data_IF_584755828077
#
_entry.id   IF_584755828077
#
_cell.length_a   1.000
_cell.length_b   1.000
_cell.length_c   1.000
_cell.angle_alpha   90.00
_cell.angle_beta   90.00
_cell.angle_gamma   90.00
#
_symmetry.space_group_name_H-M   'P 1'
#
loop_
_entity.id
_entity.type
_entity.pdbx_description
1 polymer ?
#
# COMPACT_ATOMS: atom_id res chain seq x y z
N UNK A 1 27.05 15.05 17.19
CA UNK A 1 26.15 15.07 16.25
C UNK A 1 26.60 15.36 15.15
N UNK A 2 25.83 13.80 14.24
CA UNK A 2 26.09 14.34 12.55
C UNK A 2 24.84 15.22 11.70
N UNK A 3 25.89 15.72 10.70
CA UNK A 3 24.80 16.09 9.46
C UNK A 3 24.71 15.61 8.48
N UNK A 4 24.08 14.86 8.10
CA UNK A 4 24.06 13.95 7.09
C UNK A 4 22.82 14.24 5.75
N UNK A 5 22.38 15.39 6.04
CA UNK A 5 21.12 16.04 5.16
C UNK A 5 22.24 16.98 4.18
N UNK A 6 21.08 16.89 2.88
CA UNK A 6 22.00 17.56 2.00
C UNK A 6 21.55 19.12 1.58
N UNK A 7 22.22 20.06 1.23
CA UNK A 7 21.68 21.64 1.37
C UNK A 7 20.14 21.46 0.51
N UNK A 8 20.27 20.48 -0.55
CA UNK A 8 18.75 20.75 -1.17
C UNK A 8 17.61 20.20 -0.02
N UNK A 9 17.51 19.11 0.34
CA UNK A 9 17.03 18.14 1.40
C UNK A 9 16.56 19.68 2.29
N UNK A 10 17.91 20.19 2.78
CA UNK A 10 16.83 20.89 3.76
C UNK A 10 16.55 22.20 3.30
N UNK A 11 16.61 22.58 2.31
CA UNK A 11 16.35 24.18 1.61
C UNK A 11 14.63 23.44 1.21
N UNK A 12 14.31 22.79 1.43
CA UNK A 12 12.92 22.36 0.86
C UNK A 12 11.67 22.25 1.97
N UNK A 13 10.61 22.86 1.44
CA UNK A 13 9.33 23.12 2.72
C UNK A 13 9.08 21.78 3.12
N UNK A 14 9.45 21.34 3.65
CA UNK A 14 8.41 19.86 4.24
C UNK A 14 7.21 20.52 5.38
N UNK A 15 6.35 19.24 4.54
CA UNK A 15 5.03 19.21 5.46
C UNK A 15 4.85 18.35 6.52
N UNK A 16 4.75 18.44 7.36
CA UNK A 16 4.57 17.49 8.38
C UNK A 16 3.70 16.81 8.49
N UNK A 17 3.22 15.52 8.83
CA UNK A 17 1.90 14.61 9.15
C UNK A 17 1.18 15.07 10.13
N UNK A 18 -0.06 15.40 9.96
CA UNK A 18 -0.98 15.06 11.12
C UNK A 18 -0.97 13.68 11.59
N UNK A 19 -0.66 13.21 12.82
CA UNK A 19 -1.25 11.80 13.46
C UNK A 19 -2.54 12.17 13.82
N UNK A 20 -3.41 11.13 13.51
CA UNK A 20 -4.72 11.43 13.58
C UNK A 20 -5.24 9.72 13.80
N UNK A 21 -6.48 9.63 14.43
CA UNK A 21 -7.21 8.25 14.47
C UNK A 21 -8.24 8.51 14.32
N UNK A 22 -9.12 7.25 13.50
CA UNK A 22 -10.18 6.87 13.06
C UNK A 22 -11.30 5.61 13.83
N UNK A 23 -12.40 5.41 13.87
CA UNK A 23 -13.02 4.46 13.85
C UNK A 23 -13.40 3.39 12.63
N UNK A 24 -12.55 2.46 12.91
CA UNK A 24 -13.02 1.14 12.23
C UNK A 24 -14.68 0.53 12.12
N UNK A 25 -15.14 0.55 11.56
CA UNK A 25 -16.50 -0.51 11.04
C UNK A 25 -16.85 -1.37 12.20
N UNK A 26 -15.73 -1.69 13.09
CA UNK A 26 -15.96 -2.72 14.29
C UNK A 26 -15.33 -1.61 15.31
N UNK A 27 -14.82 -0.50 15.06
CA UNK A 27 -15.29 0.33 16.52
C UNK A 27 -13.98 0.40 16.60
N UNK A 28 -13.15 -0.44 16.49
CA UNK A 28 -11.57 -0.16 16.58
C UNK A 28 -10.87 0.96 16.26
N UNK A 29 -10.01 1.61 16.91
CA UNK A 29 -9.20 2.60 16.43
C UNK A 29 -8.19 2.50 15.93
N UNK A 30 -8.12 3.21 14.63
CA UNK A 30 -6.93 2.99 13.66
C UNK A 30 -6.42 4.58 13.43
N UNK A 31 -5.47 4.35 13.79
CA UNK A 31 -4.34 4.91 13.69
C UNK A 31 -3.59 5.53 12.28
N UNK A 32 -3.18 6.66 12.11
CA UNK A 32 -3.05 6.64 10.52
C UNK A 32 -2.03 8.49 10.74
N UNK A 33 -1.39 8.94 9.45
CA UNK A 33 -0.75 10.25 9.15
C UNK A 33 -1.45 10.37 8.24
N UNK A 34 -1.96 12.01 8.26
CA UNK A 34 -2.42 12.46 7.37
C UNK A 34 -1.57 13.89 6.55
N UNK A 35 -1.49 13.91 5.24
CA UNK A 35 -0.61 15.08 4.36
C UNK A 35 -1.75 15.70 3.65
N UNK A 36 -1.26 17.08 3.90
CA UNK A 36 -2.54 17.91 3.20
C UNK A 36 -1.99 19.43 3.03
N UNK A 37 -2.52 20.00 1.67
CA UNK A 37 -2.18 21.11 1.02
C UNK A 37 -2.56 22.18 2.43
N UNK A 38 -1.67 23.00 3.04
CA UNK A 38 -1.95 23.80 3.79
C UNK A 38 -2.83 24.74 3.59
N UNK A 39 -2.66 25.10 1.78
CA UNK A 39 -3.58 25.71 0.99
C UNK A 39 -4.94 25.37 0.76
N UNK A 40 -6.10 25.89 1.53
CA UNK A 40 -7.41 24.71 0.76
C UNK A 40 -7.56 25.29 -0.73
N UNK A 41 -7.04 26.42 -1.23
CA UNK A 41 -7.09 26.28 -2.59
C UNK A 41 -6.53 26.11 -3.49
N UNK A 42 -5.49 25.38 -2.93
CA UNK A 42 -4.33 23.74 -3.69
C UNK A 42 -4.84 22.62 -4.02
N UNK A 43 -6.09 22.24 -3.27
CA UNK A 43 -6.55 21.06 -2.64
C UNK A 43 -7.09 20.51 -4.28
N UNK A 44 -6.90 19.52 -4.98
CA UNK A 44 -7.37 18.90 -5.90
C UNK A 44 -8.77 18.03 -5.75
N UNK A 45 -8.64 17.81 -4.53
CA UNK A 45 -9.95 16.66 -4.08
C UNK A 45 -9.37 15.40 -4.30
N UNK A 46 -8.48 15.26 -4.67
CA UNK A 46 -7.52 13.77 -4.94
C UNK A 46 -7.34 13.11 -3.64
N UNK A 47 -7.10 11.94 -3.33
CA UNK A 47 -6.34 11.16 -2.30
C UNK A 47 -5.72 10.25 -2.58
N UNK A 48 -4.81 9.88 -2.16
CA UNK A 48 -3.47 7.99 -2.23
C UNK A 48 -3.79 7.92 -0.81
N UNK A 49 -3.90 6.79 -0.61
CA UNK A 49 -3.69 5.89 0.31
C UNK A 49 -2.45 5.25 0.27
N UNK A 50 -1.21 5.42 0.83
CA UNK A 50 -0.38 4.88 1.17
C UNK A 50 -0.25 3.58 2.45
N UNK A 51 -0.25 2.33 2.34
CA UNK A 51 -0.02 1.27 2.85
C UNK A 51 1.57 0.82 3.00
N UNK A 52 1.70 0.63 4.25
CA UNK A 52 3.20 0.15 5.01
C UNK A 52 3.42 -1.30 4.54
N UNK A 53 4.63 -1.84 4.38
CA UNK A 53 4.90 -3.47 4.08
C UNK A 53 5.25 -4.22 5.47
N UNK A 54 5.33 -5.21 5.42
CA UNK A 54 5.58 -6.54 6.48
C UNK A 54 4.46 -6.12 7.33
N UNK A 55 3.04 -5.53 7.17
CA UNK A 55 2.14 -5.77 8.28
C UNK A 55 2.20 -5.33 9.57
N UNK A 56 3.43 -5.72 9.65
CA UNK A 56 3.90 -5.59 11.79
C UNK A 56 5.02 -4.36 11.81
N UNK A 57 4.72 -3.20 11.11
CA UNK A 57 5.35 -1.79 11.37
C UNK A 57 4.20 -0.65 11.89
N UNK A 58 4.89 0.21 12.24
CA UNK A 58 4.23 0.82 12.85
C UNK A 58 4.36 2.76 12.04
N UNK A 59 3.76 3.44 11.35
CA UNK A 59 3.46 4.99 11.00
C UNK A 59 3.71 5.71 11.25
N UNK A 60 2.18 5.67 12.00
CA UNK A 60 1.51 6.67 12.67
C UNK A 60 2.38 7.35 13.83
N UNK A 61 3.28 8.15 13.57
CA UNK A 61 4.67 8.68 15.32
C UNK A 61 4.67 9.53 14.09
N UNK A 62 5.04 10.44 15.01
CA UNK A 62 6.32 11.60 14.98
C UNK A 62 7.37 11.75 14.93
N UNK A 63 8.42 10.52 15.02
CA UNK A 63 9.83 10.07 14.46
C UNK A 63 9.97 10.23 13.50
N UNK A 64 11.40 10.04 12.68
CA UNK A 64 11.56 9.81 11.58
C UNK A 64 11.23 8.58 10.48
N UNK A 65 10.64 8.65 9.56
CA UNK A 65 9.63 7.53 8.81
C UNK A 65 10.75 6.37 8.50
N UNK A 66 10.84 5.45 8.44
CA UNK A 66 11.61 4.07 7.82
C UNK A 66 10.92 3.98 6.78
N UNK A 67 10.02 5.09 6.13
CA UNK A 67 9.71 4.59 4.54
C UNK A 67 10.10 6.47 3.88
N UNK A 68 11.33 6.71 4.58
CA UNK A 68 11.73 8.44 4.02
C UNK A 68 11.79 8.65 2.66
N UNK A 69 11.34 7.55 1.37
CA UNK A 69 11.68 7.85 0.05
C UNK A 69 10.07 8.22 -0.29
N UNK A 70 8.89 7.56 0.45
CA UNK A 70 7.78 7.24 0.31
C UNK A 70 7.32 9.13 1.39
N UNK A 71 7.95 9.18 2.07
CA UNK A 71 7.76 10.98 2.65
C UNK A 71 8.45 11.91 2.15
N UNK A 72 9.51 11.54 1.41
CA UNK A 72 9.34 12.53 -0.04
C UNK A 72 8.13 12.81 -1.01
N UNK A 73 7.89 11.67 -1.86
CA UNK A 73 7.07 11.00 -2.22
C UNK A 73 5.67 11.99 -2.14
N UNK A 74 5.05 11.66 -0.67
CA UNK A 74 3.84 12.20 -0.49
C UNK A 74 3.85 13.78 0.16
N UNK A 75 4.94 14.38 0.03
CA UNK A 75 4.89 15.78 0.38
C UNK A 75 5.17 16.14 -1.57
N UNK A 76 5.55 15.64 -2.08
CA UNK A 76 5.76 15.91 -3.57
C UNK A 76 3.59 15.77 -4.12
N UNK A 77 3.21 15.11 -3.40
CA UNK A 77 1.75 14.51 -3.93
C UNK A 77 0.74 15.82 -3.34
N UNK A 78 1.40 16.49 -2.03
CA UNK A 78 0.65 17.38 -1.43
C UNK A 78 1.19 18.68 -2.58
N UNK A 79 2.27 19.41 -3.03
CA UNK A 79 2.56 19.77 -3.83
C UNK A 79 1.81 19.85 -4.95
N UNK A 80 1.40 18.60 -5.62
CA UNK A 80 0.73 18.75 -6.07
C UNK A 80 -1.17 18.53 -6.15
N UNK A 81 -1.36 19.28 -4.71
CA UNK A 81 -2.73 19.19 -4.13
C UNK A 81 -3.81 18.04 -3.71
N UNK A 82 -2.74 16.87 -3.43
CA UNK A 82 -3.12 15.59 -3.29
C UNK A 82 -3.18 15.57 -2.12
N UNK A 83 -4.61 15.05 -0.90
CA UNK A 83 -4.38 14.51 0.18
C UNK A 83 -3.84 13.29 0.15
N UNK A 84 -3.25 12.71 1.12
CA UNK A 84 -2.14 11.40 1.44
C UNK A 84 -2.42 10.98 2.53
N UNK A 85 -2.57 9.15 2.71
CA UNK A 85 -3.43 8.90 4.02
C UNK A 85 -2.21 8.09 4.30
N UNK A 86 -1.66 7.58 5.35
CA UNK A 86 -0.36 6.32 5.89
C UNK A 86 -1.57 6.34 6.65
N UNK A 87 -1.85 4.77 6.68
CA UNK A 87 -2.69 4.35 7.74
C UNK A 87 -1.52 2.90 8.62
N UNK A 88 -2.04 2.49 9.63
CA UNK A 88 -1.89 1.80 10.38
C UNK A 88 -2.61 0.99 10.67
N UNK A 89 -2.92 -0.14 9.72
CA UNK A 89 -4.01 -1.10 10.20
C UNK A 89 -3.81 -1.90 10.46
N UNK A 90 -4.85 -2.84 10.60
CA UNK A 90 -5.25 -4.01 11.71
C UNK A 90 -3.62 -4.88 11.16
N UNK A 91 -2.62 -5.20 11.88
CA UNK A 91 -1.43 -5.95 12.13
C UNK A 91 -0.55 -4.95 12.60
N UNK A 92 -0.37 -3.98 12.57
CA UNK A 92 0.42 -2.95 12.91
C UNK A 92 1.02 -3.11 13.94
N UNK A 93 2.12 -2.81 14.40
CA UNK A 93 3.01 -3.03 15.63
C UNK A 93 2.23 -1.92 15.75
N UNK A 94 2.61 -1.93 17.61
CA UNK A 94 2.43 -0.79 18.76
C UNK A 94 1.03 -0.88 19.72
N UNK A 95 -0.17 -1.22 19.05
CA UNK A 95 -1.57 -1.37 19.48
C UNK A 95 -1.52 -2.92 20.03
N UNK A 96 -0.86 -3.20 20.37
CA UNK A 96 -1.14 -4.46 21.62
C UNK A 96 -1.69 -6.05 20.33
N UNK A 97 -1.70 -6.79 21.45
CA UNK A 97 -1.89 -8.03 20.34
C UNK A 97 -3.20 -8.12 19.77
N UNK A 98 -4.36 -7.69 20.22
CA UNK A 98 -5.72 -7.38 19.21
C UNK A 98 -5.65 -7.44 17.51
N UNK A 99 -5.02 -6.15 17.94
CA UNK A 99 -4.84 -5.51 16.44
C UNK A 99 -3.61 -6.24 15.78
N UNK A 100 -2.60 -6.54 15.94
CA UNK A 100 -1.66 -7.01 15.58
C UNK A 100 -2.27 -9.36 15.30
N UNK A 101 -3.02 -9.79 16.02
CA UNK A 101 -3.51 -10.68 15.44
C UNK A 101 -4.92 -10.43 14.74
N UNK A 102 -5.41 -9.33 14.00
CA UNK A 102 -6.82 -9.38 13.60
C UNK A 102 -6.82 -9.77 12.19
N UNK A 103 -5.61 -10.13 11.35
CA UNK A 103 -5.55 -10.85 10.51
C UNK A 103 -5.27 -12.10 10.03
N UNK A 104 -5.18 -12.89 11.45
CA UNK A 104 -5.08 -14.27 11.72
C UNK A 104 -6.04 -14.95 11.11
N UNK A 105 -6.07 -16.29 10.21
CA UNK A 105 -6.26 -16.99 9.11
C UNK A 105 -6.68 -15.84 7.57
N UNK A 106 -7.05 -14.91 7.85
CA UNK A 106 -7.18 -13.93 6.64
C UNK A 106 -6.61 -12.31 6.62
N UNK A 107 -5.09 -12.66 5.91
CA UNK A 107 -4.92 -11.08 5.36
C UNK A 107 -6.00 -10.94 4.53
N UNK A 108 -5.74 -9.48 3.87
CA UNK A 108 -6.52 -8.81 3.34
C UNK A 108 -8.22 -9.08 3.79
N UNK A 109 -8.56 -9.14 4.92
CA UNK A 109 -9.97 -9.28 5.63
C UNK A 109 -9.60 -7.49 6.45
N UNK A 110 -9.36 -7.42 8.21
CA UNK A 110 -9.71 -6.44 8.36
C UNK A 110 -8.80 -5.57 8.24
N UNK A 111 -7.57 -5.84 8.29
CA UNK A 111 -6.95 -4.51 7.49
C UNK A 111 -6.77 -4.24 6.34
N UNK A 112 -7.88 -4.71 5.26
CA UNK A 112 -8.33 -4.10 3.98
C UNK A 112 -9.37 -3.24 4.23
N UNK A 113 -10.09 -3.32 5.15
CA UNK A 113 -11.64 -2.81 5.47
C UNK A 113 -11.34 -1.48 6.22
N UNK A 114 -10.20 -1.76 7.23
CA UNK A 114 -9.11 -0.57 7.61
C UNK A 114 -8.84 0.58 6.67
N UNK A 115 -8.36 0.13 5.46
CA UNK A 115 -8.29 0.95 4.45
C UNK A 115 -9.73 1.49 3.51
N UNK A 116 -10.04 0.23 3.56
CA UNK A 116 -11.44 1.04 3.18
C UNK A 116 -12.46 2.01 3.64
N UNK A 117 -11.71 2.15 5.52
CA UNK A 117 -12.61 3.13 6.32
C UNK A 117 -12.26 4.68 6.40
N UNK A 118 -10.61 4.17 6.03
CA UNK A 118 -9.43 5.58 5.62
C UNK A 118 -10.11 5.88 4.40
N UNK A 119 -10.63 5.37 3.57
CA UNK A 119 -11.40 6.17 1.77
C UNK A 119 -11.98 6.87 2.73
N UNK A 120 -13.28 6.04 3.26
CA UNK A 120 -14.54 6.49 3.71
C UNK A 120 -13.93 8.30 4.72
N UNK A 121 -13.21 8.31 5.44
CA UNK A 121 -12.96 9.23 6.54
C UNK A 121 -12.85 10.52 5.62
N UNK A 122 -11.57 9.92 4.10
CA UNK A 122 -11.39 10.90 3.17
C UNK A 122 -11.92 11.36 2.47
N UNK A 123 -13.42 11.16 2.30
CA UNK A 123 -14.42 11.59 1.50
C UNK A 123 -15.36 12.41 2.47
N UNK A 124 -15.53 11.78 4.04
CA UNK A 124 -16.69 12.40 4.89
C UNK A 124 -15.55 13.28 5.14
N UNK A 125 -14.23 13.76 5.59
CA UNK A 125 -13.69 14.40 6.73
C UNK A 125 -13.10 15.68 5.74
N UNK A 126 -12.58 14.99 4.73
CA UNK A 126 -11.44 15.87 4.00
C UNK A 126 -12.35 15.92 2.82
N UNK A 127 -12.98 16.06 2.19
CA UNK A 127 -13.85 16.46 1.25
C UNK A 127 -13.22 15.76 0.13
N UNK A 128 -12.65 14.66 -0.23
CA UNK A 128 -12.00 14.00 -1.01
C UNK A 128 -13.26 13.50 -2.34
N UNK A 129 -12.85 13.52 -3.49
CA UNK A 129 -14.12 13.07 -4.51
C UNK A 129 -13.98 11.44 -4.51
N UNK A 130 -15.03 10.93 -4.13
CA UNK A 130 -14.82 9.31 -3.97
C UNK A 130 -14.27 8.66 -5.13
N UNK A 131 -14.51 9.39 -6.13
CA UNK A 131 -13.75 8.44 -7.60
C UNK A 131 -12.36 8.92 -8.10
N UNK A 132 -11.83 9.74 -6.99
CA UNK A 132 -10.75 9.84 -7.08
C UNK A 132 -9.51 9.74 -5.92
N UNK A 133 -9.90 8.42 -5.64
CA UNK A 133 -8.98 7.53 -4.57
C UNK A 133 -8.35 6.62 -5.01
N UNK A 134 -7.12 6.93 -5.06
CA UNK A 134 -5.80 5.95 -5.26
C UNK A 134 -5.40 4.82 -4.26
N UNK A 135 -4.53 4.39 -4.26
CA UNK A 135 -3.94 3.42 -3.38
C UNK A 135 -2.20 2.40 -3.95
N UNK A 136 -1.98 2.76 -3.34
CA UNK A 136 -0.41 2.41 -3.29
C UNK A 136 0.42 1.88 -2.49
N UNK A 137 1.66 0.34 -2.01
CA UNK A 137 2.36 0.42 -1.26
C UNK A 137 2.96 -0.73 -1.59
N UNK A 138 4.36 -1.32 -1.06
CA UNK A 138 5.10 -1.99 -1.55
C UNK A 138 5.09 -3.06 -0.46
N UNK A 139 5.53 -4.57 -0.96
CA UNK A 139 5.31 -5.99 -0.54
C UNK A 139 4.01 -6.44 0.21
N UNK A 140 4.01 -6.28 1.26
CA UNK A 140 2.79 -6.63 2.19
C UNK A 140 1.45 -5.41 1.26
N UNK A 141 1.92 -3.86 1.24
CA UNK A 141 1.31 -2.70 1.23
C UNK A 141 0.96 -3.40 -0.21
N UNK A 142 1.80 -4.24 -1.63
CA UNK A 142 1.50 -3.94 -2.66
C UNK A 142 0.24 -5.03 -2.87
N UNK A 143 0.39 -6.20 -2.07
CA UNK A 143 -1.06 -7.16 -1.64
C UNK A 143 -1.84 -6.47 -1.46
N UNK A 144 -2.02 -5.46 -0.33
CA UNK A 144 -2.75 -5.08 0.22
C UNK A 144 -3.72 -3.87 -1.07
N UNK A 145 -2.47 -3.43 -1.69
CA UNK A 145 -3.06 -2.34 -2.98
C UNK A 145 -3.88 -3.70 -4.37
N UNK A 146 -3.45 -4.83 -4.05
CA UNK A 146 -3.83 -5.67 -5.23
C UNK A 146 -5.22 -6.25 -5.11
N UNK A 147 -5.40 -6.63 -3.29
CA UNK A 147 -6.78 -7.09 -2.93
C UNK A 147 -8.05 -6.11 -2.73
N UNK A 148 -7.16 -4.68 -2.47
CA UNK A 148 -8.29 -3.98 -2.72
C UNK A 148 -8.81 -3.54 -3.50
N UNK A 149 -7.92 -3.23 -5.10
CA UNK A 149 -8.34 -3.43 -6.20
C UNK A 149 -9.13 -4.42 -7.15
N UNK A 150 -9.22 -5.78 -6.20
CA UNK A 150 -9.75 -6.73 -7.12
C UNK A 150 -11.10 -7.20 -6.26
N UNK A 151 -11.33 -6.66 -4.57
CA UNK A 151 -12.27 -7.24 -3.69
C UNK A 151 -13.08 -6.02 -3.16
N UNK A 152 -12.43 -4.62 -3.46
CA UNK A 152 -13.05 -3.71 -3.37
C UNK A 152 -12.98 -2.59 -4.66
N UNK A 153 -13.57 -2.45 -5.80
CA UNK A 153 -13.32 -1.88 -7.06
C UNK A 153 -14.16 -0.84 -7.20
N UNK A 154 -14.93 -0.46 -6.57
CA UNK A 154 -15.70 0.68 -6.36
C UNK A 154 -15.67 1.51 -5.39
N UNK A 155 -14.47 1.79 -4.85
CA UNK A 155 -13.66 2.08 -3.50
C UNK A 155 -12.61 3.15 -4.38
N UNK A 156 -11.74 2.47 -4.79
CA UNK A 156 -10.22 2.83 -5.59
C UNK A 156 -10.08 2.89 -7.08
N UNK A 157 -10.24 4.06 -7.73
CA UNK A 157 -9.94 4.59 -8.73
C UNK A 157 -8.67 3.69 -9.92
N UNK A 158 -7.75 4.19 -8.54
CA UNK A 158 -6.04 3.23 -9.03
C UNK A 158 -5.47 3.07 -8.39
N UNK A 159 -4.75 1.83 -8.70
CA UNK A 159 -3.88 1.29 -7.45
C UNK A 159 -2.17 0.80 -8.02
N UNK A 160 -0.99 1.21 -7.60
CA UNK A 160 -0.17 0.52 -7.84
C UNK A 160 0.57 -0.33 -6.91
N UNK A 161 0.71 -1.55 -7.28
CA UNK A 161 1.45 -2.75 -6.52
C UNK A 161 2.46 -2.87 -6.49
N UNK A 162 3.27 -2.57 -5.56
CA UNK A 162 5.04 -2.68 -5.89
C UNK A 162 5.42 -4.03 -5.03
N UNK A 163 6.55 -4.47 -5.98
CA UNK A 163 6.70 -5.83 -5.47
C UNK A 163 5.47 -6.81 -4.43
N UNK A 164 4.41 -7.24 -4.89
CA UNK A 164 3.55 -7.95 -4.12
C UNK A 164 3.50 -8.95 -4.18
N UNK A 165 2.93 -9.34 -2.80
CA UNK A 165 2.41 -11.16 -3.04
C UNK A 165 1.43 -11.19 -3.37
N UNK A 166 1.31 -12.26 -4.54
CA UNK A 166 -0.42 -12.36 -4.90
C UNK A 166 -0.83 -14.11 -4.93
N UNK A 167 0.35 -14.37 -4.21
CA UNK A 167 -0.39 -15.53 -3.51
C UNK A 167 0.34 -16.28 -2.69
N UNK A 168 -0.07 -16.50 -1.03
CA UNK A 168 0.42 -16.34 0.32
C UNK A 168 0.94 -17.81 0.19
N UNK A 169 0.43 -18.92 -0.55
CA UNK A 169 1.09 -20.41 -0.79
C UNK A 169 2.69 -20.50 -1.56
N UNK A 170 2.89 -19.31 -2.39
CA UNK A 170 4.23 -18.91 -2.70
C UNK A 170 5.15 -18.24 -2.01
N UNK A 171 4.99 -17.90 -0.84
CA UNK A 171 5.84 -16.93 -0.42
C UNK A 171 6.31 -17.46 0.65
N UNK A 172 7.25 -17.07 1.16
CA UNK A 172 8.27 -17.75 2.72
C UNK A 172 6.96 -18.45 3.86
N UNK A 173 7.47 -19.77 3.76
CA UNK A 173 6.53 -20.55 5.17
C UNK A 173 7.01 -20.17 6.31
N UNK A 174 7.80 -19.61 6.63
CA UNK A 174 7.96 -19.14 8.26
C UNK A 174 6.83 -18.28 8.45
N UNK A 175 6.68 -17.21 7.51
CA UNK A 175 5.84 -16.05 7.86
C UNK A 175 4.72 -16.18 7.60
N UNK A 176 4.04 -17.35 6.19
CA UNK A 176 2.61 -17.47 6.18
C UNK A 176 1.90 -18.08 7.11
N UNK A 177 2.90 -19.33 7.90
CA UNK A 177 1.90 -20.06 8.52
C UNK A 177 1.93 -19.97 9.99
N UNK A 178 2.88 -18.87 10.43
CA UNK A 178 2.25 -17.89 11.78
C UNK A 178 0.98 -17.17 11.54
N UNK A 179 0.54 -17.03 10.59
CA UNK A 179 -0.83 -15.82 10.17
C UNK A 179 -1.53 -16.93 9.45
N UNK A 180 -1.33 -18.01 8.60
CA UNK A 180 -2.21 -18.20 7.73
C UNK A 180 -2.70 -19.78 7.90
N UNK A 181 -2.04 -20.72 9.05
CA UNK A 181 -1.13 -21.82 9.54
C UNK A 181 -0.71 -22.66 8.48
N UNK A 182 -1.05 -24.20 8.02
CA UNK A 182 -0.36 -24.61 6.97
C UNK A 182 -1.70 -24.61 5.85
N UNK A 183 -0.74 -24.57 4.51
CA UNK A 183 -1.37 -24.69 3.01
C UNK A 183 -2.29 -25.99 3.04
N UNK A 184 -1.63 -27.31 3.52
CA UNK A 184 -2.51 -27.99 3.39
C UNK A 184 -3.20 -28.52 4.13
N UNK A 185 -3.36 -28.07 5.81
CA UNK A 185 -4.56 -28.37 6.95
C UNK A 185 -5.57 -27.15 6.72
N UNK A 186 -5.42 -25.54 6.36
CA UNK A 186 -6.09 -24.62 6.16
C UNK A 186 -6.33 -23.95 4.49
N UNK A 187 -6.18 -24.41 4.07
CA UNK A 187 -6.11 -23.95 2.07
C UNK A 187 -6.91 -22.80 1.90
N UNK A 188 -8.66 -22.83 2.57
CA UNK A 188 -9.30 -21.39 2.77
C UNK A 188 -8.61 -20.56 3.26
N UNK A 189 -7.91 -20.63 4.19
CA UNK A 189 -6.83 -19.45 4.77
C UNK A 189 -5.87 -18.76 3.96
N UNK A 190 -5.59 -19.12 3.18
CA UNK A 190 -4.78 -19.35 1.93
C UNK A 190 -5.14 -18.59 0.70
N UNK A 191 -6.40 -19.12 0.35
CA UNK A 191 -6.92 -18.95 -1.15
C UNK A 191 -7.72 -17.41 -0.89
N UNK A 192 -8.47 -17.03 0.58
CA UNK A 192 -9.08 -16.17 0.52
C UNK A 192 -8.38 -14.83 1.04
N UNK A 193 -7.01 -15.46 0.92
CA UNK A 193 -5.86 -14.11 1.47
C UNK A 193 -4.76 -13.80 0.14
N UNK A 194 -5.13 -14.76 -0.51
CA UNK A 194 -4.25 -14.44 -1.88
C UNK A 194 -4.93 -13.66 -3.74
N UNK A 195 -4.35 -12.80 -3.91
CA UNK A 195 -5.09 -11.56 -4.54
C UNK A 195 -5.32 -12.55 -6.16
N UNK A 196 -4.63 -13.45 -6.38
CA UNK A 196 -4.67 -13.86 -8.02
C UNK A 196 -5.85 -14.66 -8.11
N UNK A 197 -6.40 -15.04 -6.65
CA UNK A 197 -8.01 -15.40 -6.78
C UNK A 197 -8.70 -15.01 -7.11
N UNK A 198 -8.89 -13.38 -6.86
CA UNK A 198 -9.68 -12.54 -7.31
C UNK A 198 -9.71 -11.63 -8.54
N UNK A 199 -8.68 -11.73 -9.12
CA UNK A 199 -8.05 -10.55 -10.22
C UNK A 199 -9.13 -10.59 -11.30
N UNK A 200 -10.11 -10.95 -11.57
CA UNK A 200 -11.58 -11.12 -12.34
C UNK A 200 -12.00 -9.32 -11.99
N UNK A 201 -11.57 -9.25 -10.58
CA UNK A 201 -12.89 -7.88 -9.91
C UNK A 201 -11.80 -6.57 -10.00
N UNK A 202 -11.20 -6.83 -11.19
CA UNK A 202 -10.17 -5.34 -11.10
C UNK A 202 -11.02 -4.36 -12.19
N UNK A 203 -11.35 -3.21 -11.83
CA UNK A 203 -12.41 -2.13 -12.66
C UNK A 203 -11.56 -1.22 -12.87
N UNK A 204 -10.41 -1.14 -11.82
CA UNK A 204 -10.02 0.57 -11.56
C UNK A 204 -8.39 0.43 -12.74
N UNK A 205 -7.59 1.33 -13.04
CA UNK A 205 -6.21 1.03 -13.32
C UNK A 205 -5.36 0.20 -12.36
N UNK A 206 -4.54 -0.47 -12.52
CA UNK A 206 -3.38 -1.44 -12.08
C UNK A 206 -1.92 -0.90 -12.96
N UNK A 207 -1.49 -0.56 -11.74
CA UNK A 207 0.13 -0.24 -12.02
C UNK A 207 1.08 -1.56 -11.38
N UNK A 208 1.54 -2.65 -11.79
CA UNK A 208 2.35 -3.38 -11.07
C UNK A 208 3.77 -3.17 -11.46
N UNK A 209 4.76 -3.04 -9.96
CA UNK A 209 6.15 -2.43 -10.09
C UNK A 209 6.86 -3.62 -9.67
N UNK A 210 7.97 -4.13 -9.97
CA UNK A 210 8.89 -5.58 -9.26
C UNK A 210 10.08 -5.36 -9.53
N UNK A 211 11.19 -5.49 -8.56
CA UNK A 211 12.99 -5.93 -9.15
C UNK A 211 12.78 -7.41 -9.66
N UNK A 212 13.46 -7.60 -10.88
CA UNK A 212 13.70 -8.98 -11.02
C UNK A 212 14.84 -9.56 -10.61
N UNK A 213 15.48 -9.67 -9.56
CA UNK A 213 16.25 -10.08 -8.96
C UNK A 213 16.13 -9.90 -7.07
N UNK A 214 14.26 -9.98 -7.17
CA UNK A 214 14.02 -9.85 -5.57
C UNK A 214 14.13 -11.19 -5.25
N UNK A 215 14.81 -11.46 -4.20
CA UNK A 215 14.62 -12.50 -3.58
C UNK A 215 14.30 -13.04 -2.16
N UNK A 216 13.18 -11.94 -2.02
CA UNK A 216 12.34 -11.98 -1.14
C UNK A 216 10.96 -12.39 -1.29
N UNK A 217 10.25 -11.78 -2.07
CA UNK A 217 9.03 -11.84 -2.70
C UNK A 217 9.60 -12.10 -4.82
N UNK A 218 9.74 -13.32 -4.88
CA UNK A 218 10.02 -13.35 -6.30
C UNK A 218 9.23 -12.60 -7.26
N UNK A 219 9.39 -12.34 -8.24
CA UNK A 219 8.94 -11.64 -9.60
C UNK A 219 8.21 -12.59 -10.33
N UNK A 220 7.62 -14.19 -10.20
CA UNK A 220 7.10 -14.97 -10.85
C UNK A 220 5.86 -15.05 -9.87
N UNK A 221 5.45 -14.13 -8.37
CA UNK A 221 4.11 -14.01 -8.23
C UNK A 221 3.61 -12.71 -9.47
N UNK A 222 4.66 -11.67 -9.79
CA UNK A 222 3.90 -10.96 -10.40
C UNK A 222 3.46 -11.05 -12.02
N UNK A 223 4.08 -12.08 -12.54
CA UNK A 223 4.16 -12.70 -13.94
C UNK A 223 3.17 -13.79 -13.69
N UNK A 224 3.05 -14.56 -13.06
CA UNK A 224 1.77 -15.30 -12.33
C UNK A 224 0.26 -14.56 -12.94
N UNK A 225 0.64 -13.48 -12.02
CA UNK A 225 -0.62 -12.53 -11.71
C UNK A 225 -0.74 -12.06 -12.86
N UNK A 226 0.16 -11.15 -13.70
CA UNK A 226 0.04 -10.66 -14.94
C UNK A 226 -0.48 -11.47 -15.98
N UNK A 227 -0.59 -12.65 -16.09
CA UNK A 227 -0.89 -14.33 -17.13
C UNK A 227 -1.92 -14.27 -16.36
N UNK A 228 -2.41 -13.91 -15.38
CA UNK A 228 -4.57 -14.29 -14.99
C UNK A 228 -4.81 -13.22 -15.59
N UNK A 229 -4.27 -12.18 -15.38
CA UNK A 229 -5.01 -10.97 -16.05
C UNK A 229 -5.41 -11.03 -17.58
N UNK A 230 -4.45 -11.57 -17.98
CA UNK A 230 -4.63 -11.64 -20.00
C UNK A 230 -5.32 -12.77 -19.97
N UNK A 231 -5.44 -13.66 -19.46
CA UNK A 231 -6.42 -15.08 -19.26
C UNK A 231 -8.02 -14.11 -19.10
N UNK A 232 -8.00 -13.65 -18.00
CA UNK A 232 -9.70 -12.48 -17.95
C UNK A 232 -9.59 -11.31 -18.84
N UNK A 233 -8.70 -11.63 -19.99
CA UNK A 233 -9.03 -9.62 -20.91
C UNK A 233 -9.38 -9.46 -19.80
N UNK A 234 -8.51 -8.74 -18.42
CA UNK A 234 -8.48 -7.24 -18.46
C UNK A 234 -7.26 -6.63 -19.13
N UNK A 235 -7.84 -5.02 -19.58
CA UNK A 235 -6.98 -4.04 -20.43
C UNK A 235 -6.88 -3.22 -19.69
N UNK A 236 -7.19 -2.99 -18.67
CA UNK A 236 -6.11 -1.33 -17.69
C UNK A 236 -5.16 -1.77 -16.46
N UNK A 237 -4.63 -2.16 -16.67
CA UNK A 237 -3.02 -2.63 -15.97
C UNK A 237 -1.84 -2.93 -16.92
N UNK A 238 -1.03 -2.12 -15.98
CA UNK A 238 0.29 -2.13 -16.74
C UNK A 238 1.73 -2.73 -15.64
N UNK A 239 2.62 -3.49 -16.21
CA UNK A 239 3.87 -4.08 -15.39
C UNK A 239 4.57 -3.65 -15.92
N UNK A 240 5.57 -2.90 -14.96
CA UNK A 240 7.10 -2.38 -14.99
C UNK A 240 7.96 -3.37 -14.21
N UNK A 241 8.76 -3.91 -14.69
CA UNK A 241 9.75 -4.78 -14.25
C UNK A 241 11.20 -4.20 -14.18
N UNK A 242 11.94 -4.03 -13.28
CA UNK A 242 13.13 -3.59 -12.97
C UNK A 242 14.54 -4.55 -12.76
N UNK A 243 14.99 -4.39 -13.94
CA UNK A 243 16.39 -5.57 -14.16
C UNK A 243 17.10 -5.80 -13.16
N UNK A 244 17.76 -4.88 -12.48
CA UNK A 244 18.40 -5.46 -11.74
C UNK A 244 18.32 -4.71 -10.11
N UNK A 245 16.86 -4.36 -10.19
CA UNK A 245 16.38 -4.52 -8.66
C UNK A 245 16.05 -5.33 -8.12
N UNK A 246 16.19 -5.55 -6.50
CA UNK A 246 16.01 -6.41 -5.19
C UNK A 246 14.37 -5.80 -4.94
N UNK A 247 14.16 -6.41 -3.28
CA UNK A 247 12.88 -6.38 -3.25
C UNK A 247 13.01 -4.68 -2.60
N UNK A 248 14.20 -4.05 -1.70
CA UNK A 248 14.05 -2.80 -1.61
C UNK A 248 15.37 -1.87 -2.79
N UNK A 249 14.52 -1.36 -3.74
CA UNK A 249 15.46 -0.76 -4.78
C UNK A 249 16.58 0.05 -4.47
N UNK A 250 17.66 -0.05 -5.07
CA UNK A 250 19.37 0.30 -4.79
C UNK A 250 19.35 1.56 -5.04
N UNK A 251 19.13 1.91 -6.65
CA UNK A 251 19.36 2.65 -7.46
C UNK A 251 18.38 3.90 -7.35
N UNK A 252 18.74 5.31 -6.52
CA UNK A 252 18.37 6.37 -7.04
C UNK A 252 16.95 6.67 -8.50
N UNK A 253 17.51 6.13 -9.47
CA UNK A 253 17.02 6.50 -10.58
C UNK A 253 15.57 5.08 -10.95
N UNK A 254 16.33 3.95 -10.38
CA UNK A 254 15.12 2.90 -10.33
C UNK A 254 13.43 3.49 -9.05
N UNK A 255 13.84 4.50 -8.06
CA UNK A 255 12.64 4.86 -7.46
C UNK A 255 12.58 6.18 -7.67
N UNK A 256 13.22 6.90 -8.88
CA UNK A 256 12.33 7.75 -9.40
C UNK A 256 11.36 7.28 -10.44
N UNK A 257 11.78 6.53 -11.33
CA UNK A 257 11.01 5.96 -12.24
C UNK A 257 9.65 5.51 -11.67
N UNK A 258 9.97 4.82 -10.53
CA UNK A 258 8.84 3.90 -9.66
C UNK A 258 7.80 5.11 -9.98
N UNK A 259 8.14 6.29 -8.97
CA UNK A 259 7.50 7.14 -8.36
C UNK A 259 6.82 8.09 -9.72
N UNK A 260 7.47 8.45 -10.81
CA UNK A 260 6.69 8.61 -11.65
C UNK A 260 5.71 7.91 -12.60
N UNK A 261 6.01 6.57 -12.37
CA UNK A 261 4.64 5.93 -13.15
C UNK A 261 3.77 6.05 -12.17
N UNK A 262 3.68 5.82 -11.09
CA UNK A 262 2.78 6.10 -10.00
C UNK A 262 1.84 7.11 -10.11
N UNK A 263 2.72 8.34 -10.29
CA UNK A 263 2.01 9.60 -10.86
C UNK A 263 1.37 9.83 -11.79
N UNK A 264 1.41 9.05 -13.01
CA UNK A 264 0.82 9.54 -14.02
C UNK A 264 -0.19 8.79 -14.35
#
# INVERSE_FOLDING_TARGET
>A
ITSSLTEEFKAYKWKEAKVISFKARDGVDVYARVYEPADAKKKNKKAVIFVHGAGYLQNAHKWWSQYFREYMFHNLLVDKGYTVLDIDYRASAGYGRDVRTGIYRHMGGKDLTDNVDGAKLLVEKYGIDPKKIGMYGGSYGGFMTLMAMFTTPDVFAAGAALRPVTDWAAYNHGYTANILNEPTTDSLAYRRSSPIYFANGLKGNLLICHGTVDVNVHIQDSYRLAQRLIELKKENWEMASYPMEDHGFVEATSWMDEYKRILK
#
